data_IF_532930418787
#
_entry.id   IF_532930418787
#
_cell.length_a   1.000
_cell.length_b   1.000
_cell.length_c   1.000
_cell.angle_alpha   90.00
_cell.angle_beta   90.00
_cell.angle_gamma   90.00
#
_symmetry.space_group_name_H-M   'P 1'
#
loop_
_entity.id
_entity.type
_entity.pdbx_description
1 polymer ?
#
# COMPACT_ATOMS: atom_id res chain seq x y z
N UNK A 1 -4.50 5.28 35.38
CA UNK A 1 -3.42 5.23 34.35
C UNK A 1 -3.45 5.94 32.84
N UNK A 2 -3.03 6.78 32.75
CA UNK A 2 -2.95 8.06 31.42
C UNK A 2 -2.11 7.31 30.30
N UNK A 3 -2.37 6.19 29.25
CA UNK A 3 -1.80 6.27 28.43
C UNK A 3 -1.37 7.85 27.26
N UNK A 4 -0.14 8.08 27.55
CA UNK A 4 0.42 9.26 26.58
C UNK A 4 0.23 8.62 25.14
N UNK A 5 -0.07 8.93 23.98
CA UNK A 5 0.08 8.50 22.96
C UNK A 5 0.65 9.67 22.23
N UNK A 6 2.01 9.37 22.26
CA UNK A 6 3.10 9.82 21.90
C UNK A 6 3.20 10.68 20.57
N UNK A 7 2.39 11.70 20.04
CA UNK A 7 2.36 11.93 18.55
C UNK A 7 3.70 11.66 18.04
N UNK A 8 3.44 11.24 16.77
CA UNK A 8 4.59 10.60 16.02
C UNK A 8 4.98 11.96 15.78
N UNK A 9 7.03 12.36 15.92
CA UNK A 9 7.41 13.28 15.33
C UNK A 9 7.57 13.79 14.03
N UNK A 10 6.77 13.13 13.28
CA UNK A 10 6.48 13.03 11.60
C UNK A 10 5.18 12.91 11.35
N UNK A 11 4.21 14.50 10.99
CA UNK A 11 3.26 13.73 10.46
C UNK A 11 3.34 13.22 8.85
N UNK A 12 2.96 12.07 8.66
CA UNK A 12 2.49 11.15 7.23
C UNK A 12 2.24 12.08 6.30
N UNK A 13 3.40 12.55 5.45
CA UNK A 13 2.68 13.44 4.29
C UNK A 13 2.68 12.46 3.10
N UNK A 14 1.40 12.46 2.72
CA UNK A 14 0.78 11.67 1.19
C UNK A 14 0.61 10.10 1.80
N UNK A 15 0.31 9.73 1.02
CA UNK A 15 -0.48 7.90 1.11
C UNK A 15 0.83 7.35 1.20
N UNK A 16 1.23 7.21 2.60
CA UNK A 16 2.16 7.14 3.22
C UNK A 16 2.00 5.27 3.47
N UNK A 17 3.18 4.72 2.86
CA UNK A 17 3.55 3.13 3.25
C UNK A 17 4.63 2.98 4.45
N UNK A 18 3.84 3.37 4.94
CA UNK A 18 4.73 2.95 6.61
C UNK A 18 6.28 3.45 6.82
N UNK A 19 5.89 4.85 7.11
CA UNK A 19 7.40 5.58 7.66
C UNK A 19 7.26 5.39 9.32
N UNK A 20 8.49 5.11 9.51
CA UNK A 20 8.92 4.39 10.84
C UNK A 20 10.04 5.66 11.12
N UNK A 21 10.27 5.93 11.87
CA UNK A 21 10.64 6.98 12.76
C UNK A 21 12.48 7.06 12.81
N UNK A 22 13.06 7.69 12.10
CA UNK A 22 14.62 7.46 11.83
C UNK A 22 14.35 6.37 10.11
N UNK A 23 13.65 6.41 9.36
CA UNK A 23 13.43 5.79 8.40
C UNK A 23 14.12 6.80 7.06
N UNK A 24 15.03 6.42 6.35
CA UNK A 24 15.80 7.66 5.15
C UNK A 24 14.61 7.39 4.26
N UNK A 25 14.53 8.79 3.99
CA UNK A 25 13.15 9.40 3.04
C UNK A 25 13.34 8.62 2.04
N UNK A 26 12.11 7.73 1.40
CA UNK A 26 12.05 7.15 0.09
C UNK A 26 12.28 8.24 -0.85
N UNK A 27 13.05 8.45 -2.07
CA UNK A 27 12.82 9.06 -2.88
C UNK A 27 11.12 9.62 -3.91
N UNK A 28 10.68 10.40 -3.66
CA UNK A 28 9.29 10.00 -4.38
C UNK A 28 9.84 9.45 -5.40
N UNK A 29 9.00 8.33 -5.66
CA UNK A 29 8.70 7.37 -6.70
C UNK A 29 7.98 8.45 -8.16
N UNK A 30 8.48 8.24 -9.40
CA UNK A 30 8.37 8.46 -10.59
C UNK A 30 6.43 7.69 -10.29
N UNK A 31 5.73 8.39 -11.72
CA UNK A 31 4.41 7.90 -10.83
C UNK A 31 4.44 6.43 -11.78
N UNK A 32 5.25 6.03 -12.85
CA UNK A 32 5.56 4.82 -13.05
C UNK A 32 5.80 3.79 -12.14
N UNK A 33 6.90 4.38 -11.45
CA UNK A 33 7.42 3.53 -10.62
C UNK A 33 6.42 3.16 -9.52
N UNK A 34 5.71 4.19 -8.64
CA UNK A 34 4.71 4.40 -7.87
C UNK A 34 3.43 3.39 -8.29
N UNK A 35 3.22 3.68 -9.68
CA UNK A 35 1.88 2.44 -10.39
C UNK A 35 2.57 1.24 -9.96
N UNK A 36 3.83 0.57 -10.72
CA UNK A 36 4.02 -0.90 -9.98
C UNK A 36 4.37 -1.30 -8.45
N UNK A 37 4.46 -0.08 -7.64
CA UNK A 37 4.27 -0.43 -6.61
C UNK A 37 3.05 -0.67 -5.60
N UNK A 38 2.35 0.09 -6.11
CA UNK A 38 0.70 -0.09 -5.93
C UNK A 38 0.01 -1.64 -6.51
N UNK A 39 0.55 -2.14 -7.59
CA UNK A 39 0.21 -3.48 -7.93
C UNK A 39 1.16 -4.35 -7.60
N UNK A 40 2.54 -4.19 -7.31
CA UNK A 40 3.26 -5.30 -6.49
C UNK A 40 2.03 -5.35 -5.45
N UNK A 41 2.03 -4.49 -4.54
CA UNK A 41 1.25 -4.48 -3.18
C UNK A 41 -0.57 -5.13 -3.37
N UNK A 42 -1.07 -5.00 -4.42
CA UNK A 42 -2.18 -5.94 -4.41
C UNK A 42 -1.72 -7.40 -5.29
N UNK A 43 -1.07 -7.03 -5.42
CA UNK A 43 -0.61 -9.23 -5.70
C UNK A 43 -0.19 -9.77 -4.51
N UNK A 44 0.76 -8.97 -3.27
CA UNK A 44 0.98 -9.18 -1.89
C UNK A 44 -0.10 -9.17 -1.08
N UNK A 45 -1.09 -8.83 -1.12
CA UNK A 45 -2.14 -8.85 -0.58
C UNK A 45 -2.71 -9.88 -0.82
N UNK A 46 -3.07 -10.19 -2.09
CA UNK A 46 -3.92 -11.75 -2.66
C UNK A 46 -3.63 -12.31 -2.00
N UNK A 47 -1.83 -12.66 -2.35
CA UNK A 47 -1.04 -14.03 -1.70
C UNK A 47 -1.35 -13.94 -0.02
N UNK A 48 -1.07 -12.74 0.62
CA UNK A 48 -1.41 -13.51 2.24
C UNK A 48 -3.15 -13.80 2.09
N UNK A 49 -3.75 -13.02 1.49
CA UNK A 49 -5.22 -13.56 1.54
C UNK A 49 -5.79 -14.95 1.76
N UNK A 50 -4.84 -15.54 0.54
CA UNK A 50 -4.96 -16.68 -0.07
C UNK A 50 -4.33 -17.56 0.78
N UNK A 51 -2.86 -17.55 1.69
CA UNK A 51 -2.48 -17.87 2.98
C UNK A 51 -3.26 -18.11 4.50
N UNK A 52 -4.02 -16.86 4.65
CA UNK A 52 -5.20 -17.25 5.56
C UNK A 52 -6.07 -17.88 5.36
N UNK A 53 -6.30 -17.94 4.30
CA UNK A 53 -7.92 -18.86 3.63
C UNK A 53 -7.42 -20.20 4.05
N UNK A 54 -6.08 -20.71 3.38
CA UNK A 54 -5.42 -22.08 4.10
C UNK A 54 -5.35 -22.14 5.13
N UNK A 55 -5.00 -21.17 6.06
CA UNK A 55 -4.62 -21.26 7.40
C UNK A 55 -6.23 -21.14 8.09
N UNK A 56 -7.42 -21.47 7.95
CA UNK A 56 -8.78 -20.89 8.42
C UNK A 56 -8.67 -19.94 9.21
N UNK A 57 -8.05 -18.88 8.85
CA UNK A 57 -8.74 -17.54 9.26
C UNK A 57 -9.50 -16.53 8.72
N UNK A 58 -10.07 -16.96 8.38
CA UNK A 58 -11.49 -16.31 7.45
C UNK A 58 -11.50 -14.77 7.48
N UNK A 59 -11.85 -14.09 8.47
CA UNK A 59 -11.70 -12.64 8.94
C UNK A 59 -10.27 -11.96 8.63
N UNK A 60 -9.33 -12.09 8.65
CA UNK A 60 -8.14 -12.30 7.84
C UNK A 60 -8.08 -11.68 6.78
N UNK A 61 -8.18 -13.35 6.16
CA UNK A 61 -8.24 -13.73 4.81
C UNK A 61 -9.37 -12.76 3.92
N UNK A 62 -10.32 -12.42 4.35
CA UNK A 62 -11.40 -11.14 3.89
C UNK A 62 -10.72 -10.11 3.93
N UNK A 63 -10.46 -9.67 4.91
CA UNK A 63 -9.57 -8.51 5.29
C UNK A 63 -8.92 -8.28 3.89
N UNK A 64 -7.69 -9.26 3.82
CA UNK A 64 -6.59 -8.86 3.08
C UNK A 64 -7.13 -8.77 1.56
N UNK A 65 -7.94 -9.80 1.22
CA UNK A 65 -8.42 -10.07 0.12
C UNK A 65 -9.53 -8.79 -0.15
N UNK A 66 -10.17 -8.25 0.34
CA UNK A 66 -11.01 -6.71 0.03
C UNK A 66 -9.96 -5.62 0.05
N UNK A 67 -8.80 -5.70 0.55
CA UNK A 67 -8.04 -4.38 0.34
C UNK A 67 -7.06 -4.29 -0.61
N UNK A 68 -7.35 -5.85 -1.48
CA UNK A 68 -6.03 -5.70 -2.33
C UNK A 68 -7.08 -5.07 -3.62
N UNK A 69 -8.29 -4.81 -4.34
CA UNK A 69 -8.75 -4.12 -5.39
C UNK A 69 -8.36 -2.81 -4.88
N UNK A 70 -8.89 -1.71 -3.66
CA UNK A 70 -8.50 -0.55 -3.92
C UNK A 70 -6.56 -0.30 -3.83
N UNK A 71 -5.95 -1.19 -3.97
CA UNK A 71 -4.37 -0.95 -4.73
C UNK A 71 -4.96 -0.88 -5.84
N UNK A 72 -5.61 -1.97 -6.61
CA UNK A 72 -5.40 -1.98 -8.26
C UNK A 72 -6.33 -0.57 -8.65
N UNK A 73 -7.49 0.14 -7.66
CA UNK A 73 -7.59 1.36 -8.32
C UNK A 73 -6.88 2.34 -8.58
N UNK A 74 -6.27 2.46 -7.16
CA UNK A 74 -5.41 3.06 -7.03
C UNK A 74 -4.27 3.22 -8.29
N UNK A 75 -3.89 2.24 -8.35
CA UNK A 75 -2.86 2.13 -9.65
C UNK A 75 -3.61 2.65 -11.25
N UNK A 76 -4.56 2.38 -11.16
CA UNK A 76 -6.01 2.61 -12.36
C UNK A 76 -5.85 4.23 -12.73
N UNK A 77 -6.27 4.68 -11.28
CA UNK A 77 -6.40 5.86 -11.11
C UNK A 77 -5.32 6.68 -11.18
N UNK A 78 -3.91 6.36 -10.97
CA UNK A 78 -2.70 6.84 -11.20
C UNK A 78 -2.69 6.81 -12.98
N UNK A 79 -2.81 6.06 -13.41
CA UNK A 79 -2.48 5.47 -14.62
C UNK A 79 -3.18 6.53 -15.73
N UNK A 80 -4.36 6.85 -15.69
CA UNK A 80 -5.61 8.38 -15.90
C UNK A 80 -4.92 9.49 -15.69
N UNK A 81 -4.67 9.73 -14.57
CA UNK A 81 -4.56 10.89 -13.72
C UNK A 81 -3.22 11.96 -14.51
N UNK A 82 -1.58 10.31 -14.67
CA UNK A 82 -0.68 10.77 -14.79
C UNK A 82 -0.55 10.44 -16.80
N UNK A 83 -1.01 9.94 -17.16
CA UNK A 83 -0.77 9.22 -18.67
C UNK A 83 0.41 8.74 -18.64
N UNK A 84 0.84 7.35 -18.13
CA UNK A 84 2.00 6.94 -18.73
C UNK A 84 2.45 7.24 -20.37
N UNK A 85 3.56 7.46 -20.50
CA UNK A 85 3.83 7.53 -21.60
C UNK A 85 4.12 5.57 -22.15
N UNK A 86 4.19 5.17 -23.43
CA UNK A 86 3.97 4.15 -23.25
C UNK A 86 5.70 3.33 -22.98
N UNK A 87 5.96 2.06 -22.79
CA UNK A 87 6.88 1.60 -22.75
C UNK A 87 7.91 1.54 -24.10
N UNK A 88 8.96 1.79 -24.24
CA UNK A 88 9.82 1.85 -25.40
C UNK A 88 10.05 0.46 -25.69
#
# INVERSE_FOLDING_TARGET
>A
MFIAIARPAVEPQGPDLVAVPGSSAIPEPTPRALHARLLENAALRRMRGQERRREQRLDDADYWLHAAPMAVQKASALREDKSFAPLP
#
